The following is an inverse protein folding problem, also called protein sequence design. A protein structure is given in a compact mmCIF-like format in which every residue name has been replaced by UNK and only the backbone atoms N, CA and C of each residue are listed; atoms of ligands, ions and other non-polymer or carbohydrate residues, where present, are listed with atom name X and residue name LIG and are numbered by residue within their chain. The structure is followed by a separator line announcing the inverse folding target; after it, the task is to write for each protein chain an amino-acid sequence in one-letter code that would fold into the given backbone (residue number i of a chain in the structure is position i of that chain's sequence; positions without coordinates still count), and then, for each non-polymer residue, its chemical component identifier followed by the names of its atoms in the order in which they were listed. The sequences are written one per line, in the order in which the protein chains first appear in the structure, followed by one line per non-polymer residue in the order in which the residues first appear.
data_IF_723223983413
#
_entry.id   IF_723223983413
#
_cell.length_a   1.000
_cell.length_b   1.000
_cell.length_c   1.000
_cell.angle_alpha   90.00
_cell.angle_beta   90.00
_cell.angle_gamma   90.00
#
_symmetry.space_group_name_H-M   'P 1'
#
loop_
_entity.id
_entity.type
_entity.pdbx_description
1 polymer ?
#
# COMPACT_ATOMS: atom_id res chain seq x y z
N UNK A 1 -6.87 23.73 -5.93
CA UNK A 1 -5.84 23.14 -6.35
C UNK A 1 -6.85 21.51 -6.80
N UNK A 2 -7.01 21.21 -8.19
CA UNK A 2 -7.36 19.73 -8.58
C UNK A 2 -5.57 18.90 -8.27
N UNK A 3 -6.35 17.51 -8.23
CA UNK A 3 -5.21 16.37 -7.50
C UNK A 3 -5.20 15.57 -8.81
N UNK A 4 -4.32 15.08 -8.99
CA UNK A 4 -4.08 14.16 -10.34
C UNK A 4 -3.18 13.04 -9.68
N UNK A 5 -3.24 11.95 -10.72
CA UNK A 5 -2.38 11.01 -10.55
C UNK A 5 -1.20 11.09 -11.55
N UNK A 6 -0.34 10.15 -11.78
CA UNK A 6 0.73 10.01 -12.89
C UNK A 6 0.81 8.34 -13.40
N UNK A 7 1.06 8.02 -14.68
CA UNK A 7 0.63 6.78 -14.75
C UNK A 7 1.63 6.01 -15.92
N UNK A 8 2.55 5.29 -15.70
CA UNK A 8 3.08 4.52 -17.57
C UNK A 8 4.61 5.52 -16.96
N UNK A 9 5.41 5.35 -16.19
CA UNK A 9 6.71 5.57 -15.92
C UNK A 9 7.18 5.18 -14.62
N UNK A 10 8.14 4.48 -14.89
CA UNK A 10 9.37 4.12 -13.89
C UNK A 10 10.29 5.54 -13.14
N UNK A 11 10.21 6.79 -13.73
CA UNK A 11 10.63 7.99 -13.50
C UNK A 11 9.63 8.61 -12.36
N UNK A 12 10.10 9.14 -11.29
CA UNK A 12 9.20 10.09 -10.36
C UNK A 12 8.90 11.07 -11.19
N UNK A 13 7.12 11.50 -10.97
CA UNK A 13 7.02 12.94 -11.48
C UNK A 13 6.87 12.97 -13.66
N UNK A 14 7.21 11.62 -13.72
CA UNK A 14 7.17 11.47 -15.13
C UNK A 14 6.05 10.46 -15.70
N UNK A 15 5.69 10.45 -16.65
CA UNK A 15 4.21 10.06 -17.58
C UNK A 15 3.38 10.96 -17.88
N UNK A 16 2.21 10.09 -17.99
CA UNK A 16 0.65 11.13 -18.32
C UNK A 16 0.20 11.06 -17.03
N UNK A 17 -0.24 12.50 -17.02
CA UNK A 17 -0.69 13.35 -16.24
C UNK A 17 -2.10 13.25 -15.88
N UNK A 18 -3.24 12.32 -15.33
CA UNK A 18 -4.62 12.68 -15.18
C UNK A 18 -5.45 12.92 -13.89
N UNK A 19 -6.54 14.24 -14.41
CA UNK A 19 -6.97 14.84 -13.14
C UNK A 19 -7.79 13.54 -12.51
N UNK A 20 -8.13 13.38 -10.93
CA UNK A 20 -9.01 13.03 -10.24
C UNK A 20 -10.14 13.77 -10.20
N UNK A 21 -10.82 12.93 -10.44
CA UNK A 21 -12.49 13.59 -10.47
C UNK A 21 -13.27 13.32 -9.04
N UNK A 22 -12.58 12.29 -8.21
CA UNK A 22 -13.64 11.83 -7.09
C UNK A 22 -12.50 11.11 -5.83
N UNK A 23 -12.57 11.59 -4.87
CA UNK A 23 -11.51 10.45 -3.82
C UNK A 23 -12.72 9.96 -2.96
N UNK A 24 -13.24 8.62 -2.91
CA UNK A 24 -13.75 7.53 -2.22
C UNK A 24 -12.70 6.88 -0.97
N UNK A 25 -12.96 7.94 -0.04
CA UNK A 25 -12.07 7.79 1.15
C UNK A 25 -13.05 6.37 1.68
N UNK A 26 -12.50 5.63 2.78
CA UNK A 26 -13.00 4.10 3.41
C UNK A 26 -13.68 5.17 4.68
N UNK A 27 -15.47 5.10 5.04
CA UNK A 27 -16.53 5.71 5.38
C UNK A 27 -15.87 5.88 6.96
N UNK A 28 -15.19 4.61 7.27
CA UNK A 28 -15.10 4.12 8.84
C UNK A 28 -13.40 4.57 8.76
N UNK A 29 -12.64 5.25 8.26
CA UNK A 29 -11.55 5.08 7.96
C UNK A 29 -11.33 6.10 9.58
N UNK A 30 -10.94 6.41 10.51
CA UNK A 30 -10.55 7.21 11.05
C UNK A 30 -8.52 7.04 11.80
N UNK A 31 -8.42 8.50 11.99
CA UNK A 31 -6.64 8.49 12.14
C UNK A 31 -6.78 8.33 13.07
N UNK A 32 -6.31 7.11 14.26
CA UNK A 32 -6.03 7.15 15.12
C UNK A 32 -4.90 5.48 15.66
N UNK A 33 -4.92 4.96 16.75
CA UNK A 33 -3.61 4.22 16.88
C UNK A 33 -4.24 3.06 16.54
N UNK A 34 -5.21 2.47 15.88
CA UNK A 34 -6.08 1.65 15.33
C UNK A 34 -6.02 2.12 13.70
N UNK A 35 -4.77 1.53 12.83
CA UNK A 35 -4.89 1.90 11.33
C UNK A 35 -5.51 0.76 10.30
N UNK A 36 -6.84 1.44 10.91
CA UNK A 36 -8.06 0.45 10.16
C UNK A 36 -8.99 0.99 8.95
N UNK A 37 -9.04 0.21 8.00
CA UNK A 37 -9.81 1.25 6.76
C UNK A 37 -9.25 2.73 5.78
N UNK A 38 -7.34 1.95 6.30
CA UNK A 38 -6.65 3.11 5.65
C UNK A 38 -6.79 2.69 3.75
N UNK A 39 -7.33 3.14 3.20
CA UNK A 39 -7.67 3.12 1.95
C UNK A 39 -8.85 3.71 1.37
N UNK A 40 -8.21 4.20 0.22
CA UNK A 40 -9.44 5.38 -0.77
C UNK A 40 -9.22 4.50 -2.48
N UNK A 41 -10.48 4.78 -3.17
CA UNK A 41 -10.25 4.46 -4.32
C UNK A 41 -10.41 6.32 -4.96
N UNK A 42 -9.53 6.37 -5.85
CA UNK A 42 -9.49 7.98 -6.87
C UNK A 42 -10.31 7.29 -8.26
N UNK A 43 -11.21 7.73 -8.29
CA UNK A 43 -11.77 8.07 -9.83
C UNK A 43 -11.27 8.82 -10.23
N UNK A 44 -11.05 8.46 -11.41
CA UNK A 44 -10.25 9.19 -12.78
C UNK A 44 -11.35 10.15 -13.28
N UNK A 45 -10.99 11.68 -14.13
CA UNK A 45 -12.13 12.12 -14.73
C UNK A 45 -12.02 11.69 -15.47
N UNK A 46 -11.03 11.25 -16.62
CA UNK A 46 -10.52 10.49 -17.97
C UNK A 46 -9.81 9.18 -17.97
N UNK A 47 -10.67 8.36 -18.83
CA UNK A 47 -9.94 6.66 -18.88
C UNK A 47 -8.87 6.99 -19.46
N UNK A 48 -7.90 6.27 -18.60
CA UNK A 48 -6.51 5.69 -19.16
C UNK A 48 -6.27 4.35 -19.57
N UNK A 49 -5.74 5.14 -21.20
CA UNK A 49 -6.06 3.41 -22.58
C UNK A 49 -4.70 2.80 -21.54
N UNK A 50 -4.55 1.45 -21.69
CA UNK A 50 -4.17 0.22 -21.58
C UNK A 50 -3.16 0.87 -22.21
N UNK A 51 -1.79 0.41 -22.06
CA UNK A 51 -0.15 0.29 -23.17
C UNK A 51 0.78 -1.06 -22.44
N UNK A 52 2.02 -0.83 -23.11
CA UNK A 52 2.82 -2.08 -22.51
C UNK A 52 3.40 -1.31 -20.86
N UNK A 53 2.88 -0.07 -20.80
CA UNK A 53 3.45 0.86 -19.62
C UNK A 53 2.11 0.54 -18.10
N UNK A 54 1.36 0.76 -19.00
CA UNK A 54 0.31 0.53 -18.18
C UNK A 54 -1.08 -0.21 -18.11
N UNK A 55 -0.85 -1.36 -17.61
CA UNK A 55 -2.06 -2.10 -16.81
C UNK A 55 -2.23 -1.95 -15.54
N UNK A 56 -3.56 -2.36 -15.13
CA UNK A 56 -4.75 -2.44 -14.42
C UNK A 56 -3.76 -4.34 -13.27
N UNK A 57 -3.87 -3.82 -12.15
CA UNK A 57 -3.13 -5.23 -11.50
C UNK A 57 -4.35 -5.65 -10.91
N UNK A 58 -4.46 -7.34 -10.96
CA UNK A 58 -5.82 -7.80 -10.33
C UNK A 58 -5.93 -7.83 -8.71
N UNK A 59 -6.89 -7.77 -8.02
CA UNK A 59 -7.01 -7.42 -6.56
C UNK A 59 -7.02 -9.16 -6.26
N UNK A 60 -6.06 -9.43 -5.03
CA UNK A 60 -6.00 -10.97 -4.45
C UNK A 60 -7.08 -11.13 -3.90
N UNK A 61 -7.67 -12.23 -3.61
CA UNK A 61 -8.46 -12.91 -3.39
C UNK A 61 -8.70 -13.40 -1.71
N UNK A 62 -7.50 -13.75 -1.25
CA UNK A 62 -6.93 -14.63 -0.21
C UNK A 62 -5.61 -13.54 0.77
N UNK A 63 -6.25 -13.29 1.80
CA UNK A 63 -5.07 -12.65 2.73
C UNK A 63 -3.75 -13.83 2.52
N UNK A 64 -2.81 -12.64 2.39
CA UNK A 64 -1.27 -13.58 2.32
C UNK A 64 -0.87 -14.52 3.80
N UNK A 65 -0.62 -15.40 3.39
CA UNK A 65 0.25 -16.00 4.68
C UNK A 65 1.52 -15.76 4.78
N UNK A 66 1.53 -16.39 6.72
CA UNK A 66 2.86 -15.87 6.72
C UNK A 66 4.27 -16.53 6.10
N UNK A 67 5.25 -15.87 5.83
CA UNK A 67 6.30 -16.33 5.03
C UNK A 67 5.76 -15.78 3.95
N UNK A 68 4.57 -16.13 3.23
CA UNK A 68 4.07 -15.31 2.05
C UNK A 68 5.74 -13.56 1.34
N UNK A 69 6.08 -14.04 0.54
CA UNK A 69 7.21 -13.00 0.23
C UNK A 69 6.15 -11.85 -1.03
N UNK A 70 5.83 -10.79 -0.61
CA UNK A 70 5.37 -9.46 -1.43
C UNK A 70 6.58 -8.60 -1.86
N UNK A 71 6.17 -8.28 -3.09
CA UNK A 71 6.74 -7.19 -3.86
C UNK A 71 6.30 -5.85 -3.18
N UNK A 72 6.95 -5.11 -2.75
CA UNK A 72 6.59 -3.72 -2.45
C UNK A 72 7.35 -2.46 -3.53
N UNK A 73 6.99 -1.53 -3.67
CA UNK A 73 7.55 -0.99 -4.87
C UNK A 73 7.51 0.62 -4.76
N UNK A 74 8.06 1.54 -5.09
CA UNK A 74 7.79 2.99 -4.69
C UNK A 74 8.82 3.46 -5.15
N UNK A 75 8.67 5.41 -4.68
CA UNK A 75 10.14 6.25 -4.97
C UNK A 75 9.86 7.08 -3.43
N UNK A 76 10.08 5.98 -2.64
CA UNK A 76 10.31 6.54 -0.94
C UNK A 76 11.55 6.82 -1.28
N UNK A 77 11.89 7.54 0.26
CA UNK A 77 13.18 7.68 0.37
C UNK A 77 14.23 6.47 0.54
N UNK A 78 15.17 6.72 -0.20
CA UNK A 78 16.48 5.81 -0.02
C UNK A 78 17.01 6.14 0.96
N UNK A 79 18.22 5.16 1.50
CA UNK A 79 19.12 4.97 2.75
C UNK A 79 19.77 5.90 3.13
N UNK A 80 20.12 6.90 1.58
CA UNK A 80 21.17 8.22 1.75
C UNK A 80 19.96 9.28 1.95
N UNK A 81 18.98 9.55 2.59
CA UNK A 81 18.27 10.47 2.54
C UNK A 81 17.29 11.30 1.63
N UNK A 82 17.91 10.56 0.25
CA UNK A 82 17.34 11.01 -0.49
C UNK A 82 16.09 10.17 -1.26
N UNK A 83 15.18 11.25 -1.71
CA UNK A 83 14.11 10.15 -2.57
C UNK A 83 14.14 9.85 -3.61
N UNK A 84 13.71 8.54 -4.46
CA UNK A 84 14.35 7.79 -5.57
C UNK A 84 13.62 8.45 -6.77
N UNK A 85 14.80 8.97 -7.83
CA UNK A 85 13.73 9.61 -8.68
C UNK A 85 13.70 8.48 -9.91
N UNK A 86 14.22 7.04 -9.46
CA UNK A 86 13.65 5.95 -10.47
C UNK A 86 12.84 4.71 -9.44
N UNK A 87 11.60 4.34 -10.34
CA UNK A 87 10.89 3.22 -9.51
C UNK A 87 11.87 1.97 -8.53
N UNK A 88 11.97 1.78 -7.56
CA UNK A 88 12.63 0.43 -6.80
C UNK A 88 11.31 -0.17 -6.00
N UNK A 89 12.44 -1.52 -5.49
CA UNK A 89 11.27 -2.02 -5.27
C UNK A 89 12.18 -3.25 -4.70
N UNK A 90 11.44 -4.03 -3.71
CA UNK A 90 11.45 -5.17 -2.85
C UNK A 90 10.81 -5.89 -2.58
N UNK A 91 10.98 -7.76 -1.98
CA UNK A 91 10.80 -8.67 -1.42
C UNK A 91 10.69 -8.61 -0.10
N UNK A 92 9.64 -8.98 0.85
CA UNK A 92 9.74 -8.30 2.10
C UNK A 92 8.44 -9.71 2.79
N UNK A 93 8.87 -10.73 3.49
CA UNK A 93 7.58 -11.51 4.19
C UNK A 93 6.74 -11.09 4.92
N UNK A 94 5.60 -11.71 4.80
CA UNK A 94 4.58 -11.49 5.81
C UNK A 94 4.73 -12.06 7.10
N UNK A 95 4.42 -11.31 8.63
CA UNK A 95 4.71 -12.08 9.33
C UNK A 95 3.66 -12.16 10.60
N UNK A 96 3.82 -12.79 11.24
CA UNK A 96 2.36 -12.99 11.69
C UNK A 96 1.57 -11.59 12.88
N UNK A 97 0.47 -11.71 12.68
CA UNK A 97 0.16 -10.40 13.46
C UNK A 97 0.32 -10.20 14.74
N UNK A 98 0.32 -11.40 15.66
CA UNK A 98 0.92 -11.55 16.84
C UNK A 98 2.30 -11.09 16.84
N UNK A 99 2.89 -11.23 16.55
CA UNK A 99 4.61 -10.83 16.19
C UNK A 99 4.73 -9.42 15.61
N UNK A 100 3.54 -9.17 15.03
CA UNK A 100 3.79 -7.93 14.69
C UNK A 100 2.92 -6.84 15.78
N UNK A 101 2.20 -7.13 16.85
CA UNK A 101 1.75 -6.69 17.93
C UNK A 101 2.47 -6.35 18.80
N UNK A 102 4.37 -7.17 18.94
CA UNK A 102 4.69 -6.99 20.00
C UNK A 102 5.10 -5.55 19.42
N UNK A 103 5.87 -5.39 18.38
CA UNK A 103 6.67 -4.07 18.39
C UNK A 103 5.92 -3.07 18.31
N UNK A 104 4.71 -2.50 18.42
CA UNK A 104 3.68 -1.61 18.37
C UNK A 104 3.09 -1.75 19.82
N UNK A 105 2.94 -2.70 20.51
CA UNK A 105 2.66 -3.06 21.80
C UNK A 105 2.70 -1.14 22.88
N UNK A 106 3.95 -0.75 22.91
CA UNK A 106 4.79 0.07 23.38
C UNK A 106 4.04 1.26 23.47
N UNK A 107 3.67 1.68 21.75
CA UNK A 107 3.04 2.72 21.21
C UNK A 107 1.63 2.87 21.40
N UNK A 108 1.15 1.55 22.17
CA UNK A 108 -0.90 1.75 22.18
C UNK A 108 -1.45 1.70 20.85
N UNK A 109 -0.68 0.86 19.67
CA UNK A 109 -1.41 0.48 18.71
C UNK A 109 -1.86 -0.60 18.58
N UNK A 110 -3.00 -0.65 18.19
CA UNK A 110 -3.56 -2.43 18.04
C UNK A 110 -3.76 -2.74 16.52
N UNK A 111 -2.86 -3.56 16.27
CA UNK A 111 -3.12 -4.64 14.68
C UNK A 111 -4.33 -5.24 15.10
N UNK A 112 -5.13 -4.74 13.42
CA UNK A 112 -6.62 -5.46 13.26
C UNK A 112 -6.35 -6.82 12.38
N UNK A 113 -7.59 -7.40 12.52
CA UNK A 113 -7.75 -8.54 11.41
C UNK A 113 -7.82 -7.81 9.80
N UNK A 114 -7.84 -6.36 9.77
CA UNK A 114 -7.73 -5.66 8.49
C UNK A 114 -6.52 -5.70 8.21
N UNK A 115 -5.72 -5.69 8.84
CA UNK A 115 -4.07 -5.67 8.19
C UNK A 115 -3.74 -6.68 8.79
N UNK A 116 -2.41 -6.41 7.65
CA UNK A 116 -1.24 -7.53 8.06
C UNK A 116 0.25 -6.99 8.24
N UNK A 117 1.47 -7.17 8.39
CA UNK A 117 2.59 -6.43 8.75
C UNK A 117 3.38 -7.63 7.61
N UNK A 118 4.37 -6.69 7.18
CA UNK A 118 5.96 -7.62 6.62
C UNK A 118 6.37 -7.16 7.30
N UNK A 119 8.13 -7.58 7.36
CA UNK A 119 8.96 -7.30 8.06
C UNK A 119 10.23 -7.84 7.66
N UNK A 120 11.44 -7.20 7.36
CA UNK A 120 12.80 -7.53 6.34
C UNK A 120 13.69 -6.52 6.57
N UNK A 121 15.10 -6.91 7.78
CA UNK A 121 15.29 -5.72 8.30
C UNK A 121 16.85 -5.30 6.72
N UNK A 122 16.03 -3.97 6.78
CA UNK A 122 17.27 -3.01 5.77
C UNK A 122 16.36 -3.53 4.52
N UNK A 123 14.95 -3.79 4.46
CA UNK A 123 13.75 -4.21 3.72
C UNK A 123 13.04 -3.17 3.59
N UNK A 124 12.04 -2.20 2.91
CA UNK A 124 10.38 -1.68 3.11
C UNK A 124 10.22 -1.10 2.68
N UNK A 125 8.65 -0.48 2.54
CA UNK A 125 8.64 1.19 2.13
C UNK A 125 9.42 2.25 3.29
N UNK A 126 9.38 3.38 2.76
CA UNK A 126 10.08 4.18 3.34
C UNK A 126 8.98 5.96 3.50
N UNK A 127 9.98 6.17 3.40
CA UNK A 127 8.70 8.02 3.37
C UNK A 127 8.47 8.06 2.22
N UNK A 128 7.20 8.39 2.01
CA UNK A 128 7.40 8.86 0.39
C UNK A 128 6.14 7.57 -0.33
N UNK A 129 6.29 6.37 0.16
CA UNK A 129 5.89 4.73 -0.62
C UNK A 129 4.29 5.00 -0.16
N UNK A 130 3.82 5.31 1.16
CA UNK A 130 2.04 5.61 2.00
C UNK A 130 1.47 5.07 0.60
N UNK A 131 0.50 4.42 0.63
CA UNK A 131 -0.25 4.15 -0.13
C UNK A 131 0.23 3.33 -1.66
N UNK A 132 1.58 2.84 -1.52
CA UNK A 132 1.76 1.99 -2.34
C UNK A 132 1.66 0.33 -2.70
N UNK A 133 1.90 -0.18 -3.59
CA UNK A 133 1.28 -1.59 -3.60
C UNK A 133 2.01 -2.68 -2.78
N UNK A 134 1.58 -3.78 -2.13
CA UNK A 134 2.31 -4.78 -1.75
C UNK A 134 1.32 -6.44 -2.46
N UNK A 135 2.37 -6.39 -3.47
CA UNK A 135 1.77 -7.19 -4.92
C UNK A 135 2.76 -8.90 -4.49
N UNK A 136 1.36 -10.14 -4.40
CA UNK A 136 1.96 -10.97 -4.65
C UNK A 136 1.12 -11.88 -5.57
N UNK A 137 2.28 -12.53 -6.56
CA UNK A 137 2.04 -13.05 -7.68
C UNK A 137 1.22 -12.35 -8.44
N UNK A 138 1.78 -11.13 -8.83
CA UNK A 138 1.15 -10.48 -9.70
C UNK A 138 0.01 -9.33 -9.71
N UNK A 139 -0.43 -9.68 -8.17
CA UNK A 139 -2.29 -9.32 -7.57
C UNK A 139 -1.78 -8.53 -6.06
N UNK A 140 -2.19 -7.71 -6.29
CA UNK A 140 -2.67 -6.25 -5.27
C UNK A 140 -3.30 -7.34 -4.33
N UNK A 141 -2.25 -7.72 -2.80
CA UNK A 141 -2.35 -8.42 -1.67
C UNK A 141 -2.64 -7.24 -0.51
N UNK A 142 -1.95 -5.82 -0.55
CA UNK A 142 -2.50 -4.72 0.41
C UNK A 142 -1.82 -3.45 -0.10
N UNK A 143 -1.81 -2.73 0.95
CA UNK A 143 -1.77 -1.00 0.37
C UNK A 143 -0.81 -0.70 1.71
N UNK A 144 0.08 -0.19 1.53
CA UNK A 144 1.55 0.49 2.42
C UNK A 144 0.78 1.58 3.38
N UNK A 145 0.70 1.11 4.69
CA UNK A 145 -0.49 2.06 5.30
C UNK A 145 0.32 2.81 6.69
N UNK A 146 1.35 1.93 7.44
CA UNK A 146 1.84 2.02 8.96
C UNK A 146 3.13 1.60 9.24
N UNK A 147 4.07 1.99 9.85
CA UNK A 147 5.09 1.39 10.64
C UNK A 147 6.75 1.11 9.08
N UNK A 148 6.67 2.79 7.93
CA UNK A 148 7.10 2.50 7.41
C UNK A 148 8.44 3.56 7.75
N UNK A 149 9.51 3.14 8.60
CA UNK A 149 10.75 3.13 8.75
C UNK A 149 11.50 2.61 8.14
N UNK A 150 10.95 2.57 6.62
CA UNK A 150 12.24 2.68 5.81
C UNK A 150 13.20 0.81 6.57
N UNK A 151 12.54 -0.19 6.40
CA UNK A 151 13.03 -1.21 6.64
C UNK A 151 13.88 -1.71 8.31
N UNK A 152 13.56 -0.55 9.28
CA UNK A 152 13.98 -0.90 10.60
C UNK A 152 13.47 -2.31 11.16
N UNK A 153 14.43 -2.76 11.47
CA UNK A 153 14.59 -4.56 12.28
C UNK A 153 13.42 -4.14 13.33
N UNK A 154 12.86 -3.07 13.90
CA UNK A 154 12.41 -2.97 14.64
C UNK A 154 10.68 -2.49 14.85
N UNK A 155 10.47 -2.05 13.70
CA UNK A 155 9.16 -1.28 12.75
C UNK A 155 9.05 -2.51 11.74
N UNK A 156 7.75 -3.30 11.80
CA UNK A 156 7.40 -3.96 11.04
C UNK A 156 6.46 -3.20 9.88
N UNK A 157 6.37 -3.03 8.52
CA UNK A 157 5.35 -2.23 7.70
C UNK A 157 4.08 -2.94 8.16
N UNK A 158 3.31 -1.74 7.94
CA UNK A 158 1.84 -2.47 8.05
C UNK A 158 0.70 -2.06 6.52
N UNK A 159 0.11 -2.86 6.31
CA UNK A 159 -0.94 -3.27 5.21
C UNK A 159 -2.08 -3.41 5.82
N UNK A 160 -2.90 -2.44 5.24
CA UNK A 160 -4.28 -2.85 5.14
C UNK A 160 -4.62 -3.72 3.87
N UNK A 161 -5.48 -4.92 4.16
CA UNK A 161 -5.46 -6.07 3.86
C UNK A 161 -6.75 -6.05 2.52
N UNK A 162 -6.11 -6.59 1.28
CA UNK A 162 -7.39 -6.18 0.05
C UNK A 162 -7.89 -7.32 0.41
N UNK A 163 -7.84 -8.44 0.58
CA UNK A 163 -8.64 -9.96 0.47
C UNK A 163 -9.57 -9.62 1.75
N UNK A 164 -9.47 -8.68 2.62
CA UNK A 164 -10.19 -8.98 3.78
C UNK A 164 -11.67 -9.07 3.86
N UNK A 165 -12.61 -8.73 4.14
CA UNK A 165 -13.98 -9.13 3.58
C UNK A 165 -14.60 -7.72 3.52
N UNK A 166 -14.46 -6.92 4.37
CA UNK A 166 -15.04 -5.83 5.21
C UNK A 166 -14.08 -4.59 3.57
N UNK A 167 -13.11 -4.84 3.46
CA UNK A 167 -11.96 -4.34 2.27
C UNK A 167 -12.82 -4.30 1.33
N UNK A 168 -13.02 -5.63 1.17
CA UNK A 168 -13.38 -6.16 -0.23
C UNK A 168 -14.38 -6.12 -0.71
N UNK A 169 -15.84 -5.69 -0.07
CA UNK A 169 -17.04 -5.57 0.06
C UNK A 169 -17.34 -3.92 -0.39
N UNK A 170 -16.57 -3.43 0.86
CA UNK A 170 -16.27 -1.98 0.46
C UNK A 170 -16.08 -1.64 -0.67
N UNK A 171 -14.87 -1.98 -1.21
CA UNK A 171 -14.24 -1.76 -3.06
C UNK A 171 -15.28 -2.29 -4.02
N UNK A 172 -16.30 -3.42 -3.57
CA UNK A 172 -17.30 -3.42 -4.84
C UNK A 172 -18.20 -2.82 -4.60
N UNK A 173 -18.14 -2.10 -3.69
CA UNK A 173 -20.20 -1.09 -2.88
C UNK A 173 -19.46 0.06 -3.74
N UNK A 174 -18.35 1.01 -3.85
CA UNK A 174 -17.90 2.08 -4.49
C UNK A 174 -18.67 2.11 -6.36
N UNK A 175 -19.43 2.85 -6.49
CA UNK A 175 -20.19 3.33 -7.65
C UNK A 175 -18.38 3.20 -8.91
N UNK A 176 -18.82 2.03 -9.65
CA UNK A 176 -17.91 2.24 -10.83
C UNK A 176 -16.63 1.24 -10.91
N UNK A 177 -16.71 -0.07 -9.83
CA UNK A 177 -16.06 -0.95 -9.34
C UNK A 177 -16.80 -2.37 -10.20
#
# INVERSE_FOLDING_TARGET
MSREVKVGSATRDAGSAVAVKEINRHPKFVQNSKPEYDIAILRLKDDVKFTDSIKAIGLASTSPAVGTKGRVSGWGRKDDGVDSTTLRDVYVPVISNKDCQKYVDAEGITISNRTFCALETGKGPCQGDSGGPFAVDGKLAGIVSGGNECGDAKSPSQYTDIANKDIRDWIRGVNGF
#
